data_IF_231758731833
#
_entry.id   IF_231758731833
#
_cell.length_a   1.000
_cell.length_b   1.000
_cell.length_c   1.000
_cell.angle_alpha   90.00
_cell.angle_beta   90.00
_cell.angle_gamma   90.00
#
_symmetry.space_group_name_H-M   'P 1'
#
loop_
_entity.id
_entity.type
_entity.pdbx_description
1 polymer ?
#
# COMPACT_ATOMS: atom_id res chain seq x y z
N UNK A 1 -1.47 22.12 -4.43
CA UNK A 1 -2.15 22.58 -3.73
C UNK A 1 -3.76 22.02 -4.38
N UNK A 2 -4.40 22.87 -5.09
CA UNK A 2 -5.55 22.66 -5.99
C UNK A 2 -6.04 21.16 -6.03
N UNK A 3 -4.80 20.11 -6.17
CA UNK A 3 -5.75 18.48 -6.29
C UNK A 3 -5.60 18.12 -4.99
N UNK A 4 -5.03 18.61 -3.45
CA UNK A 4 -5.13 18.62 -2.55
C UNK A 4 -6.50 18.89 -1.65
N UNK A 5 -6.90 19.97 -1.64
CA UNK A 5 -7.65 20.36 -1.85
C UNK A 5 -9.23 20.19 -2.40
N UNK A 6 -9.11 19.84 -3.86
CA UNK A 6 -10.61 19.28 -4.25
C UNK A 6 -10.34 17.60 -4.15
N UNK A 7 -9.21 17.18 -3.48
CA UNK A 7 -9.19 15.71 -2.52
C UNK A 7 -10.47 16.00 -1.19
N UNK A 8 -10.18 16.94 -0.54
CA UNK A 8 -10.62 16.85 0.64
C UNK A 8 -12.12 16.87 0.87
N UNK A 9 -12.19 17.96 -0.14
CA UNK A 9 -13.77 18.47 -0.39
C UNK A 9 -14.58 17.47 -0.96
N UNK A 10 -13.73 16.86 -2.16
CA UNK A 10 -14.87 15.55 -2.99
C UNK A 10 -15.16 14.31 -2.56
N UNK A 11 -14.52 14.26 -1.81
CA UNK A 11 -13.98 12.76 -1.33
C UNK A 11 -13.70 12.90 0.48
N UNK A 12 -14.88 13.04 1.01
CA UNK A 12 -14.18 13.23 2.81
C UNK A 12 -14.22 11.95 3.07
N UNK A 13 -13.49 11.76 4.36
CA UNK A 13 -13.11 10.65 5.30
C UNK A 13 -14.67 10.01 5.52
N UNK A 14 -14.72 8.54 5.29
CA UNK A 14 -16.46 7.39 5.20
C UNK A 14 -16.46 7.74 6.24
N UNK A 15 -17.23 7.75 7.24
CA UNK A 15 -17.60 7.65 8.50
C UNK A 15 -18.55 5.80 8.88
N UNK A 16 -18.07 5.26 9.37
CA UNK A 16 -18.26 4.22 9.70
C UNK A 16 -19.61 3.85 10.18
N UNK A 17 -20.17 4.47 10.62
CA UNK A 17 -21.41 4.56 11.17
C UNK A 17 -22.72 4.66 9.88
N UNK A 18 -21.93 5.40 8.87
CA UNK A 18 -22.74 5.07 7.64
C UNK A 18 -22.40 4.17 7.10
N UNK A 19 -21.80 3.08 7.03
CA UNK A 19 -21.70 1.75 6.32
C UNK A 19 -22.87 0.93 6.66
N UNK A 20 -22.93 -0.05 5.73
CA UNK A 20 -23.86 -1.19 5.85
C UNK A 20 -22.99 -2.28 6.05
N UNK A 21 -22.03 -2.77 6.98
CA UNK A 21 -21.59 -4.32 6.88
C UNK A 21 -22.33 -5.60 6.71
N UNK A 22 -23.61 -5.16 6.36
CA UNK A 22 -24.71 -6.18 6.01
C UNK A 22 -24.00 -7.69 4.89
N UNK A 23 -23.90 -8.46 5.27
CA UNK A 23 -22.88 -9.72 4.27
C UNK A 23 -23.88 -10.71 4.30
N UNK A 24 -24.13 -10.76 2.94
CA UNK A 24 -25.32 -11.92 2.40
C UNK A 24 -24.54 -13.43 2.84
N UNK A 25 -23.29 -13.39 2.15
CA UNK A 25 -22.87 -15.21 2.41
C UNK A 25 -21.52 -14.97 3.16
N UNK A 26 -22.07 -14.89 4.43
CA UNK A 26 -20.74 -14.52 5.74
C UNK A 26 -19.43 -15.29 5.52
N UNK A 27 -20.15 -16.74 5.91
CA UNK A 27 -19.15 -17.83 5.59
C UNK A 27 -18.06 -17.88 4.22
N UNK A 28 -18.75 -17.82 3.22
CA UNK A 28 -17.87 -17.76 1.82
C UNK A 28 -17.08 -16.68 1.58
N UNK A 29 -17.30 -15.37 2.35
CA UNK A 29 -16.67 -13.97 1.82
C UNK A 29 -15.67 -14.41 3.48
N UNK A 30 -15.56 -14.34 4.21
CA UNK A 30 -14.58 -14.82 5.34
C UNK A 30 -13.83 -16.41 4.77
N UNK A 31 -14.21 -17.41 4.19
CA UNK A 31 -13.11 -18.60 3.60
C UNK A 31 -12.61 -17.72 2.38
N UNK A 32 -13.18 -17.07 1.84
CA UNK A 32 -12.21 -16.43 0.46
C UNK A 32 -11.40 -15.68 0.35
N UNK A 33 -11.76 -14.57 1.08
CA UNK A 33 -11.19 -13.04 1.47
C UNK A 33 -11.10 -12.44 2.61
N UNK A 34 -11.56 -13.76 4.12
CA UNK A 34 -10.87 -13.12 5.18
C UNK A 34 -9.64 -12.66 5.79
N UNK A 35 -8.49 -12.92 5.18
CA UNK A 35 -7.21 -12.94 5.33
C UNK A 35 -6.58 -11.73 4.14
N UNK A 36 -7.74 -11.42 3.20
CA UNK A 36 -7.18 -10.01 2.47
C UNK A 36 -8.17 -9.43 3.06
N UNK A 37 -9.53 -9.39 3.86
CA UNK A 37 -10.00 -8.01 4.93
C UNK A 37 -8.95 -7.69 5.99
N UNK A 38 -8.65 -8.89 6.57
CA UNK A 38 -7.56 -8.56 7.65
C UNK A 38 -6.16 -7.93 7.28
N UNK A 39 -5.53 -8.38 6.34
CA UNK A 39 -4.35 -8.35 5.53
C UNK A 39 -4.69 -6.16 5.31
N UNK A 40 -5.59 -5.91 4.85
CA UNK A 40 -6.14 -4.83 4.25
C UNK A 40 -6.13 -3.65 5.56
N UNK A 41 -7.51 -4.54 6.56
CA UNK A 41 -7.74 -3.67 7.44
C UNK A 41 -6.03 -3.17 8.29
N UNK A 42 -5.18 -4.47 8.96
CA UNK A 42 -4.11 -4.36 9.64
C UNK A 42 -3.09 -3.29 8.69
N UNK A 43 -2.77 -3.24 7.16
CA UNK A 43 -2.26 -1.89 6.54
C UNK A 43 -2.67 -0.65 6.51
N UNK A 44 -4.19 -0.28 6.56
CA UNK A 44 -4.96 1.16 6.79
C UNK A 44 -4.49 1.25 7.90
N UNK A 45 -5.00 0.49 9.33
CA UNK A 45 -4.72 1.01 10.57
C UNK A 45 -2.89 1.32 11.51
N UNK A 46 -2.27 1.19 10.34
CA UNK A 46 -0.52 1.59 10.45
C UNK A 46 -0.41 2.71 10.38
N UNK A 47 -1.58 3.90 9.65
CA UNK A 47 -1.03 5.09 9.22
C UNK A 47 -0.86 5.83 9.94
N UNK A 48 -0.94 5.86 11.12
CA UNK A 48 -0.34 6.77 12.58
C UNK A 48 1.10 6.60 12.66
N UNK A 49 1.24 5.01 12.62
CA UNK A 49 2.66 4.87 12.54
C UNK A 49 3.33 5.61 10.99
N UNK A 50 2.73 5.42 10.00
CA UNK A 50 3.45 5.69 8.63
C UNK A 50 3.15 7.38 8.65
N UNK A 51 3.07 8.12 9.39
CA UNK A 51 2.97 9.66 9.76
C UNK A 51 3.67 10.26 10.50
N UNK A 52 3.82 9.04 11.49
CA UNK A 52 5.00 9.47 12.29
C UNK A 52 6.82 8.78 11.35
N UNK A 53 6.30 8.47 10.85
CA UNK A 53 7.74 7.60 9.97
C UNK A 53 8.24 9.15 8.74
N UNK A 54 6.91 9.48 8.09
CA UNK A 54 7.23 10.41 7.30
C UNK A 54 7.61 11.73 8.48
N UNK A 55 6.89 12.07 9.80
CA UNK A 55 7.68 13.44 10.56
C UNK A 55 9.00 12.88 10.67
N UNK A 56 9.42 11.72 10.69
CA UNK A 56 11.15 11.32 10.96
C UNK A 56 11.81 11.51 10.29
N UNK A 57 11.58 11.29 8.42
CA UNK A 57 12.41 11.28 7.40
C UNK A 57 12.56 12.65 6.94
N UNK A 58 11.10 13.35 7.24
CA UNK A 58 10.56 14.90 6.43
C UNK A 58 10.47 16.14 8.10
N UNK A 59 11.45 16.00 8.72
CA UNK A 59 11.07 16.96 9.48
C UNK A 59 10.23 18.10 9.82
N UNK A 60 10.39 18.90 8.42
CA UNK A 60 9.90 19.78 7.53
C UNK A 60 8.90 19.95 6.55
N UNK A 61 8.05 19.17 6.48
CA UNK A 61 7.12 18.73 5.15
C UNK A 61 6.56 19.85 4.44
N UNK A 62 6.83 20.03 3.33
CA UNK A 62 6.52 21.58 2.50
C UNK A 62 4.75 21.66 3.13
N UNK A 63 4.47 22.91 2.97
CA UNK A 63 2.50 23.17 2.68
C UNK A 63 1.38 22.06 2.23
N UNK A 64 2.18 21.55 0.90
CA UNK A 64 1.21 20.76 0.06
C UNK A 64 1.33 19.61 0.77
N UNK A 65 2.42 18.76 1.35
CA UNK A 65 2.18 17.88 2.23
C UNK A 65 2.00 17.37 3.42
N UNK A 66 2.01 19.02 4.47
CA UNK A 66 1.07 19.10 5.39
C UNK A 66 -0.11 18.84 5.20
N UNK A 67 -0.70 19.56 4.19
CA UNK A 67 -2.25 19.81 3.54
C UNK A 67 -2.88 17.68 3.49
N UNK A 68 -1.91 17.46 2.67
CA UNK A 68 -2.29 16.04 2.56
C UNK A 68 -2.25 15.40 3.34
N UNK A 69 -1.38 14.96 4.36
CA UNK A 69 -1.28 13.89 5.57
C UNK A 69 -2.23 13.85 6.28
N UNK A 70 -2.64 15.93 6.90
CA UNK A 70 -3.28 15.80 7.91
C UNK A 70 -4.68 16.29 7.66
N UNK A 71 -4.60 16.28 6.37
CA UNK A 71 -6.42 17.05 5.71
C UNK A 71 -7.14 15.96 4.86
N UNK A 72 -6.32 15.24 4.48
CA UNK A 72 -6.58 14.48 3.48
C UNK A 72 -6.51 12.78 3.34
N UNK A 73 -5.35 12.68 3.77
CA UNK A 73 -4.92 10.92 3.59
C UNK A 73 -4.98 10.25 5.03
N UNK A 74 -4.32 10.32 5.91
CA UNK A 74 -4.85 10.35 7.37
C UNK A 74 -5.82 10.24 8.08
N UNK A 75 -6.86 11.12 7.54
CA UNK A 75 -8.40 10.78 7.93
C UNK A 75 -9.12 9.72 7.54
N UNK A 76 -8.79 9.67 6.22
CA UNK A 76 -9.64 8.82 5.00
C UNK A 76 -8.69 7.53 5.61
N UNK A 77 -7.80 7.21 5.52
CA UNK A 77 -6.72 5.94 5.83
C UNK A 77 -7.27 5.52 6.70
N UNK A 78 -7.66 6.75 8.30
CA UNK A 78 -7.94 6.16 9.52
C UNK A 78 -9.40 5.42 9.43
N UNK A 79 -10.41 6.00 8.61
CA UNK A 79 -11.73 5.28 8.10
C UNK A 79 -11.95 4.42 7.96
N UNK A 80 -10.82 4.12 6.65
CA UNK A 80 -10.90 2.62 5.54
C UNK A 80 -10.75 1.48 6.87
N UNK A 81 -9.37 1.72 7.62
CA UNK A 81 -8.94 1.00 8.73
C UNK A 81 -10.07 0.03 9.88
N UNK A 82 -11.02 0.93 10.06
CA UNK A 82 -11.76 0.78 10.96
C UNK A 82 -12.96 0.19 10.83
N UNK A 83 -13.59 0.41 9.21
CA UNK A 83 -14.55 0.00 8.39
C UNK A 83 -14.30 -1.56 7.90
N UNK A 84 -12.77 -1.58 7.38
CA UNK A 84 -12.70 -2.94 6.91
C UNK A 84 -12.77 -3.87 8.36
N UNK A 85 -11.66 -2.98 9.22
CA UNK A 85 -11.67 -4.31 10.71
C UNK A 85 -12.77 -4.37 11.23
N UNK A 86 -14.15 -3.32 11.46
CA UNK A 86 -14.95 -3.94 11.86
C UNK A 86 -15.86 -5.08 10.94
N UNK A 87 -16.05 -4.92 9.15
CA UNK A 87 -16.19 -5.62 8.96
C UNK A 87 -15.45 -6.95 8.90
N UNK A 88 -14.64 -7.08 9.14
CA UNK A 88 -13.59 -8.85 9.81
C UNK A 88 -14.18 -9.09 10.74
N UNK A 89 -14.20 -8.42 11.91
CA UNK A 89 -15.05 -9.01 13.40
C UNK A 89 -16.66 -8.93 13.30
N UNK A 90 -17.44 -8.41 12.18
CA UNK A 90 -18.23 -8.70 12.31
C UNK A 90 -18.96 -10.21 11.38
N UNK A 91 -17.85 -10.45 10.60
CA UNK A 91 -17.39 -12.04 9.86
C UNK A 91 -17.09 -13.27 10.81
N UNK A 92 -16.87 -12.57 12.33
CA UNK A 92 -16.06 -13.47 13.23
C UNK A 92 -14.69 -13.40 13.18
N UNK A 93 -14.12 -12.90 12.55
CA UNK A 93 -12.19 -12.59 12.64
C UNK A 93 -12.16 -11.91 14.03
N UNK A 94 -10.91 -12.25 14.45
CA UNK A 94 -10.00 -10.86 15.60
C UNK A 94 -9.49 -9.75 14.84
N UNK A 95 -9.45 -8.59 15.98
CA UNK A 95 -9.00 -7.54 15.50
C UNK A 95 -7.96 -7.34 14.81
N UNK A 96 -8.09 -6.56 13.22
CA UNK A 96 -6.36 -6.82 13.14
C UNK A 96 -5.56 -5.79 14.36
N UNK A 97 -4.16 -5.98 14.04
CA UNK A 97 -3.17 -6.29 15.03
C UNK A 97 -2.08 -5.20 14.15
N UNK A 98 -2.77 -3.42 13.88
CA UNK A 98 -1.21 -3.07 12.90
C UNK A 98 -0.10 -2.72 14.03
N UNK A 99 0.93 -2.70 13.23
CA UNK A 99 2.20 -2.06 13.96
C UNK A 99 2.38 -0.70 14.13
N UNK A 100 2.63 0.18 15.46
CA UNK A 100 2.42 1.19 16.10
C UNK A 100 4.13 1.71 16.08
N UNK A 101 4.99 0.86 16.51
CA UNK A 101 6.19 1.15 16.64
C UNK A 101 7.08 1.55 15.00
N UNK A 102 7.56 2.99 14.82
CA UNK A 102 8.10 3.54 13.82
C UNK A 102 9.81 2.58 13.64
N UNK A 103 9.69 2.05 12.63
CA UNK A 103 11.51 1.35 12.03
C UNK A 103 12.62 1.78 12.81
N UNK A 104 13.13 0.76 13.15
CA UNK A 104 14.48 1.38 13.53
C UNK A 104 15.58 1.80 12.29
N UNK A 105 15.13 1.26 10.86
CA UNK A 105 15.91 1.92 9.66
C UNK A 105 15.02 3.46 9.17
N UNK A 106 13.99 3.47 9.75
CA UNK A 106 13.66 5.20 9.52
C UNK A 106 14.06 6.36 10.40
N UNK A 107 14.55 5.51 11.41
CA UNK A 107 15.24 6.02 12.72
C UNK A 107 16.79 7.01 12.31
N UNK A 108 17.24 5.87 11.32
CA UNK A 108 18.58 5.85 10.97
C UNK A 108 18.67 7.14 9.61
N UNK A 109 17.55 6.77 8.19
CA UNK A 109 17.13 7.22 7.41
C UNK A 109 16.60 8.79 8.05
N UNK A 110 16.06 8.93 8.74
CA UNK A 110 15.67 10.38 9.38
C UNK A 110 16.73 11.17 10.02
N UNK A 111 17.98 10.60 10.89
CA UNK A 111 19.00 11.19 10.92
C UNK A 111 20.24 11.92 9.65
N UNK A 112 19.89 10.75 8.59
CA UNK A 112 20.37 11.13 7.39
C UNK A 112 19.81 12.21 6.41
N UNK A 113 18.48 12.78 6.45
CA UNK A 113 17.56 13.23 5.77
C UNK A 113 17.83 14.68 6.34
N UNK A 114 18.86 15.12 7.41
CA UNK A 114 19.17 16.49 8.10
C UNK A 114 20.00 16.92 7.47
N UNK A 115 21.05 16.21 6.45
CA UNK A 115 21.82 16.56 5.79
C UNK A 115 20.81 16.98 3.85
N UNK A 116 20.64 18.39 3.93
CA UNK A 116 20.01 18.77 2.95
C UNK A 116 20.25 17.85 1.60
N UNK A 117 21.13 17.61 1.01
CA UNK A 117 21.29 16.91 -0.33
C UNK A 117 20.68 15.44 -0.30
N UNK A 118 20.52 14.84 1.30
CA UNK A 118 20.11 13.16 1.22
C UNK A 118 18.74 13.44 1.50
N UNK A 119 18.22 14.30 2.31
CA UNK A 119 16.84 14.99 2.58
C UNK A 119 15.99 14.78 1.27
N UNK A 120 16.71 15.67 0.30
CA UNK A 120 15.92 15.32 -1.05
C UNK A 120 15.68 13.63 -1.48
N UNK A 121 16.85 13.36 -1.59
CA UNK A 121 16.90 11.43 -1.92
C UNK A 121 15.61 11.34 -1.10
N UNK A 122 15.70 11.30 0.61
CA UNK A 122 14.64 10.43 1.17
C UNK A 122 13.07 11.12 0.90
N UNK A 123 13.04 12.37 0.75
CA UNK A 123 11.56 12.38 0.05
C UNK A 123 11.28 11.90 -1.17
N UNK A 124 12.30 12.17 -2.34
CA UNK A 124 12.58 11.21 -3.39
C UNK A 124 11.58 10.15 -3.00
N UNK A 125 12.28 9.33 -2.45
CA UNK A 125 12.19 7.76 -2.13
C UNK A 125 10.87 7.68 -1.02
N UNK A 126 10.53 8.35 -0.20
CA UNK A 126 8.98 8.32 -0.05
C UNK A 126 8.19 8.63 -0.81
N UNK A 127 8.17 9.40 -2.11
CA UNK A 127 6.83 9.69 -2.42
C UNK A 127 7.30 8.32 -3.68
N UNK A 128 7.93 8.02 -3.86
CA UNK A 128 7.94 6.80 -4.98
C UNK A 128 7.40 5.19 -4.52
N UNK A 129 7.28 5.59 -2.72
CA UNK A 129 7.49 4.33 -1.99
C UNK A 129 5.22 4.65 -2.05
N UNK A 130 5.17 5.84 -1.80
CA UNK A 130 4.04 6.06 -1.76
C UNK A 130 3.11 5.28 -2.68
N UNK A 131 3.62 6.23 -3.76
CA UNK A 131 2.96 6.12 -5.33
C UNK A 131 2.63 4.63 -5.56
N UNK A 132 3.75 3.16 -4.86
CA UNK A 132 3.96 2.09 -5.27
C UNK A 132 2.77 1.33 -4.32
N UNK A 133 3.17 1.78 -3.05
CA UNK A 133 1.87 1.44 -2.27
C UNK A 133 0.19 1.69 -2.61
N UNK A 134 -0.15 2.98 -3.13
CA UNK A 134 -0.97 3.17 -3.29
C UNK A 134 -1.59 2.58 -4.51
N UNK A 135 -0.59 2.31 -5.21
CA UNK A 135 -1.03 1.50 -6.64
C UNK A 135 -1.26 0.11 -6.33
N UNK A 136 -0.53 -0.31 -5.67
CA UNK A 136 -1.21 -1.80 -4.96
C UNK A 136 -2.52 -1.76 -4.27
N UNK A 137 -2.99 -0.50 -3.56
CA UNK A 137 -4.20 -0.37 -2.90
C UNK A 137 -5.65 -0.06 -4.29
N UNK A 138 -5.17 0.43 -5.03
CA UNK A 138 -6.07 0.66 -5.75
C UNK A 138 -6.03 -0.21 -7.05
N UNK A 139 -5.47 -1.69 -7.34
CA UNK A 139 -5.39 -3.22 -8.22
C UNK A 139 -5.98 -3.54 -7.06
N UNK A 140 -5.82 -4.09 -5.53
CA UNK A 140 -6.68 -4.70 -4.43
C UNK A 140 -7.83 -4.28 -4.61
N UNK A 141 -8.05 -3.20 -4.33
CA UNK A 141 -9.98 -2.76 -3.88
C UNK A 141 -10.43 -2.74 -5.49
N UNK A 142 -9.90 -2.67 -6.57
CA UNK A 142 -10.98 -2.72 -8.06
C UNK A 142 -11.01 -4.63 -7.70
N UNK A 143 -10.19 -5.22 -7.77
CA UNK A 143 -9.91 -6.28 -7.46
C UNK A 143 -11.16 -7.27 -6.70
N UNK A 144 -11.27 -6.40 -5.35
CA UNK A 144 -11.90 -6.95 -4.07
C UNK A 144 -13.15 -6.59 -4.68
N UNK A 145 -13.64 -5.07 -5.36
CA UNK A 145 -15.10 -4.93 -5.70
C UNK A 145 -15.69 -5.64 -6.81
N UNK A 146 -14.67 -6.19 -7.49
CA UNK A 146 -15.78 -7.03 -8.76
C UNK A 146 -15.91 -8.28 -8.07
N UNK A 147 -15.18 -9.39 -7.22
CA UNK A 147 -15.10 -10.02 -6.23
C UNK A 147 -16.50 -10.19 -5.55
N UNK A 148 -16.64 -9.27 -5.01
CA UNK A 148 -17.90 -9.04 -3.93
C UNK A 148 -19.02 -8.46 -4.43
N UNK A 149 -18.90 -8.28 -6.02
CA UNK A 149 -20.02 -7.74 -7.13
C UNK A 149 -20.49 -9.68 -7.38
N UNK A 150 -19.52 -9.80 -7.98
CA UNK A 150 -19.88 -11.67 -8.44
C UNK A 150 -20.55 -12.07 -7.59
N UNK A 151 -20.35 -12.21 -6.26
CA UNK A 151 -20.61 -13.17 -5.01
C UNK A 151 -22.15 -12.27 -4.46
N UNK A 152 -22.65 -11.32 -5.14
CA UNK A 152 -24.02 -10.12 -5.02
C UNK A 152 -23.69 -9.64 -3.59
N UNK A 153 -22.71 -9.42 -2.82
CA UNK A 153 -22.49 -8.85 -1.66
C UNK A 153 -22.65 -7.02 -1.86
N UNK A 154 -23.84 -6.74 -2.10
CA UNK A 154 -24.33 -5.64 -2.38
C UNK A 154 -24.14 -4.42 -1.44
N UNK A 155 -24.14 -4.44 0.37
CA UNK A 155 -23.58 -3.37 0.88
C UNK A 155 -22.56 -3.69 0.87
N UNK A 156 -21.63 -4.40 0.69
CA UNK A 156 -20.16 -4.21 0.85
C UNK A 156 -19.87 -3.33 0.14
N UNK A 157 -20.24 -3.14 -1.24
CA UNK A 157 -19.66 -3.11 -2.47
C UNK A 157 -20.11 -1.68 -2.38
N UNK A 158 -21.34 -1.36 -2.64
CA UNK A 158 -22.01 -0.23 -2.64
C UNK A 158 -21.22 0.98 -1.19
N UNK A 159 -21.52 0.28 0.33
CA UNK A 159 -20.96 1.06 1.27
C UNK A 159 -19.96 1.17 1.73
N UNK A 160 -18.86 0.33 1.25
CA UNK A 160 -17.40 -0.17 1.61
C UNK A 160 -16.67 0.40 0.79
N UNK A 161 -16.93 -0.67 0.19
CA UNK A 161 -15.20 -0.66 -1.30
C UNK A 161 -15.42 0.29 -2.34
N UNK A 162 -16.93 0.56 -3.13
CA UNK A 162 -16.76 1.77 -3.87
C UNK A 162 -16.19 3.05 -3.07
N UNK A 163 -16.82 3.28 -2.02
CA UNK A 163 -16.22 4.70 -1.56
C UNK A 163 -14.81 4.62 -1.49
N UNK A 164 -14.04 4.00 -1.20
CA UNK A 164 -12.68 3.32 -0.53
C UNK A 164 -12.15 3.84 -2.18
N UNK A 165 -12.58 2.80 -2.92
CA UNK A 165 -11.79 2.56 -4.31
C UNK A 165 -11.79 4.22 -5.36
N UNK A 166 -12.73 5.11 -4.66
CA UNK A 166 -13.13 5.84 -5.33
C UNK A 166 -11.66 7.24 -4.58
N UNK A 167 -11.63 7.20 -3.25
CA UNK A 167 -10.83 7.67 -2.71
C UNK A 167 -9.06 7.52 -3.22
N UNK A 168 -8.44 5.95 -3.00
CA UNK A 168 -7.17 5.30 -3.17
C UNK A 168 -6.53 6.03 -4.79
N UNK A 169 -7.35 6.74 -5.93
CA UNK A 169 -7.01 7.27 -7.36
C UNK A 169 -6.50 8.46 -6.85
N UNK A 170 -6.85 9.33 -5.69
CA UNK A 170 -6.40 10.65 -5.61
C UNK A 170 -5.03 10.45 -4.45
N UNK A 171 -4.65 9.73 -3.83
CA UNK A 171 -3.83 9.36 -2.97
C UNK A 171 -2.40 9.37 -3.76
N UNK A 172 -2.71 8.29 -4.96
CA UNK A 172 -1.85 7.79 -6.02
C UNK A 172 -1.48 8.79 -6.66
N UNK A 173 -2.13 9.73 -7.40
CA UNK A 173 -2.07 10.91 -8.11
C UNK A 173 -1.38 11.83 -7.45
N UNK A 174 -1.13 12.24 -6.09
CA UNK A 174 -0.88 13.11 -4.92
C UNK A 174 0.95 12.58 -5.47
N UNK A 175 0.72 11.45 -4.49
CA UNK A 175 2.51 11.38 -4.86
C UNK A 175 3.27 11.04 -6.07
N UNK A 176 2.32 10.60 -6.96
CA UNK A 176 2.97 10.97 -8.54
C UNK A 176 3.22 12.33 -9.08
N UNK A 177 1.99 13.05 -8.58
CA UNK A 177 2.80 14.15 -8.77
C UNK A 177 3.88 15.10 -8.61
N UNK A 178 3.72 14.89 -6.77
CA UNK A 178 5.08 15.07 -6.12
C UNK A 178 6.56 14.41 -6.44
N UNK A 179 6.40 13.40 -6.85
CA UNK A 179 8.07 12.53 -7.32
C UNK A 179 8.00 13.33 -8.76
N UNK A 180 6.90 13.12 -9.35
CA UNK A 180 7.49 14.10 -10.97
C UNK A 180 7.82 14.97 -10.81
N UNK A 181 7.36 16.49 -10.01
CA UNK A 181 7.29 17.51 -10.03
C UNK A 181 9.36 17.76 -9.28
N UNK A 182 9.77 16.69 -8.45
CA UNK A 182 10.60 17.13 -8.09
C UNK A 182 11.70 16.10 -8.97
N UNK A 183 11.59 15.44 -9.65
CA UNK A 183 12.43 15.23 -10.85
C UNK A 183 12.76 15.75 -12.13
N UNK A 184 11.08 16.11 -12.35
CA UNK A 184 11.28 16.92 -13.72
C UNK A 184 11.54 18.36 -13.41
N UNK A 185 11.73 19.24 -12.02
CA UNK A 185 11.48 20.40 -12.24
C UNK A 185 13.19 20.75 -12.08
N UNK A 186 14.03 19.94 -12.17
CA UNK A 186 15.47 19.94 -11.68
C UNK A 186 16.22 20.19 -10.60
N UNK A 187 15.21 19.78 -9.71
CA UNK A 187 15.59 19.61 -8.34
C UNK A 187 16.68 19.45 -7.30
N UNK A 188 16.51 18.24 -8.84
CA UNK A 188 17.64 16.49 -7.84
C UNK A 188 18.71 16.56 -8.86
N UNK A 189 19.75 16.63 -8.10
CA UNK A 189 21.33 16.51 -9.26
C UNK A 189 21.40 14.70 -9.62
N UNK A 190 22.32 14.63 -10.89
CA UNK A 190 22.50 13.27 -11.41
C UNK A 190 22.44 12.48 -10.09
N UNK A 191 23.63 12.40 -9.36
CA UNK A 191 23.67 11.76 -8.30
C UNK A 191 23.12 11.49 -7.21
N UNK A 192 22.20 12.17 -7.29
CA UNK A 192 20.91 11.94 -5.99
C UNK A 192 19.71 11.19 -6.77
N UNK A 193 19.73 11.58 -7.56
CA UNK A 193 18.45 10.32 -8.14
C UNK A 193 19.69 8.69 -9.02
N UNK A 194 20.80 8.34 -9.57
CA UNK A 194 21.39 6.95 -8.99
C UNK A 194 21.51 6.75 -7.86
N UNK A 195 21.32 7.51 -6.65
CA UNK A 195 21.65 7.04 -5.48
C UNK A 195 20.21 6.45 -5.04
N UNK A 196 18.75 7.21 -5.75
CA UNK A 196 17.17 7.12 -5.42
C UNK A 196 17.40 5.50 -6.15
N UNK A 197 18.10 5.04 -7.34
CA UNK A 197 17.96 4.26 -8.07
C UNK A 197 18.43 2.60 -7.57
N UNK A 198 19.81 3.36 -6.65
CA UNK A 198 20.13 2.00 -5.85
C UNK A 198 19.46 1.75 -4.66
N UNK A 199 19.25 2.44 -3.71
CA UNK A 199 18.60 2.44 -2.71
C UNK A 199 16.96 1.51 -2.99
N UNK A 200 16.27 1.90 -3.90
CA UNK A 200 15.28 1.41 -4.35
C UNK A 200 15.59 -0.71 -5.00
N UNK A 201 16.86 0.16 -5.29
CA UNK A 201 17.04 -2.00 -6.50
C UNK A 201 17.13 -2.46 -5.08
N UNK A 202 17.21 -2.40 -4.04
CA UNK A 202 17.85 -3.59 -3.00
C UNK A 202 16.95 -2.91 -1.93
N UNK A 203 15.74 -2.16 -1.61
CA UNK A 203 15.70 -1.72 -0.23
C UNK A 203 13.77 -1.63 -0.84
N UNK A 204 13.08 -1.87 -2.20
CA UNK A 204 11.71 -2.04 -2.29
C UNK A 204 11.23 -3.04 -1.35
N UNK A 205 9.93 -2.95 -0.82
CA UNK A 205 9.23 -3.42 -0.31
C UNK A 205 7.79 -3.26 -1.16
N UNK A 206 6.72 -4.73 -0.95
CA UNK A 206 5.71 -4.23 -1.20
C UNK A 206 4.56 -4.03 -0.22
N UNK A 207 3.75 -3.29 -0.30
CA UNK A 207 2.48 -2.48 0.93
C UNK A 207 2.58 -3.71 1.95
N UNK A 208 2.47 -3.06 3.20
CA UNK A 208 2.41 -3.75 4.35
C UNK A 208 3.04 -5.04 5.08
N UNK A 209 4.13 -5.31 3.84
CA UNK A 209 4.98 -6.15 4.30
C UNK A 209 6.12 -5.98 5.64
N UNK A 210 6.65 -4.46 5.61
CA UNK A 210 7.27 -4.43 6.58
C UNK A 210 8.53 -4.72 6.66
N UNK A 211 9.18 -5.46 5.86
CA UNK A 211 10.21 -6.05 5.79
C UNK A 211 10.43 -7.70 6.45
N UNK A 212 8.84 -7.75 6.60
CA UNK A 212 9.14 -9.09 7.73
C UNK A 212 8.54 -10.51 6.95
N UNK A 213 9.10 -11.65 7.29
CA UNK A 213 9.02 -12.66 6.37
C UNK A 213 7.86 -13.08 6.65
N UNK A 214 6.82 -12.90 7.92
CA UNK A 214 5.27 -13.85 8.08
C UNK A 214 4.78 -12.59 6.85
N UNK A 215 4.74 -11.27 7.14
CA UNK A 215 4.14 -10.04 6.43
C UNK A 215 4.11 -10.45 4.82
N UNK A 216 5.01 -10.80 4.62
CA UNK A 216 5.62 -10.82 2.76
C UNK A 216 5.06 -12.26 2.49
N UNK A 217 4.85 -13.18 3.51
CA UNK A 217 4.25 -14.16 3.48
C UNK A 217 2.82 -14.22 3.41
N UNK A 218 1.70 -13.74 4.28
CA UNK A 218 0.54 -12.81 3.82
C UNK A 218 0.54 -11.86 2.64
N UNK A 219 1.37 -11.27 2.23
CA UNK A 219 1.21 -10.30 1.21
C UNK A 219 0.72 -11.72 -0.12
N UNK A 220 1.95 -12.79 -0.05
CA UNK A 220 1.60 -13.74 -1.23
C UNK A 220 0.35 -14.39 -1.49
N UNK A 221 0.08 -14.65 0.35
CA UNK A 221 -1.77 -15.03 -0.18
C UNK A 221 -2.68 -13.93 -0.38
N UNK A 222 -2.47 -12.99 0.15
CA UNK A 222 -3.06 -11.96 -0.39
C UNK A 222 -3.62 -11.80 -2.13
N UNK A 223 -2.13 -11.84 -2.90
CA UNK A 223 -1.61 -11.90 -4.24
C UNK A 223 -2.34 -13.09 -4.86
N UNK A 224 -2.60 -14.52 -3.83
CA UNK A 224 -3.04 -15.33 -4.48
C UNK A 224 -4.84 -15.19 -4.43
N UNK A 225 -5.34 -14.79 -3.46
CA UNK A 225 -6.63 -15.10 -3.74
C UNK A 225 -7.18 -13.68 -4.03
N UNK A 226 -6.91 -12.95 -4.66
CA UNK A 226 -7.28 -11.46 -5.38
C UNK A 226 -6.85 -12.20 -7.18
N UNK A 227 -6.10 -13.42 -7.00
CA UNK A 227 -5.71 -13.81 -8.52
C UNK A 227 -4.69 -12.63 -9.01
N UNK A 228 -3.81 -12.68 -8.44
CA UNK A 228 -2.42 -11.51 -9.18
C UNK A 228 -1.77 -12.71 -9.62
N UNK A 229 -1.90 -13.56 -9.41
CA UNK A 229 -0.91 -15.17 -9.78
C UNK A 229 -1.09 -15.55 -11.23
N UNK A 230 -1.92 -14.81 -11.98
CA UNK A 230 -2.46 -15.67 -12.84
C UNK A 230 -1.46 -14.44 -14.10
N UNK A 231 -1.32 -13.54 -14.05
CA UNK A 231 -0.25 -12.68 -14.90
C UNK A 231 0.26 -11.86 -14.14
N UNK A 232 1.43 -12.52 -13.05
CA UNK A 232 2.34 -11.49 -12.25
C UNK A 232 2.88 -10.72 -13.10
N UNK A 233 3.91 -10.41 -14.09
CA UNK A 233 4.30 -9.66 -14.98
C UNK A 233 3.27 -8.76 -15.42
N UNK A 234 2.17 -9.09 -15.47
CA UNK A 234 1.13 -7.72 -15.79
C UNK A 234 1.00 -6.98 -14.19
N UNK A 235 0.59 -7.76 -13.31
CA UNK A 235 0.61 -7.34 -12.41
C UNK A 235 1.88 -6.49 -11.77
N UNK A 236 3.29 -6.66 -11.84
CA UNK A 236 4.41 -5.60 -11.75
C UNK A 236 4.38 -4.46 -12.37
N UNK A 237 3.55 -5.32 -13.91
CA UNK A 237 4.27 -3.73 -14.85
C UNK A 237 2.83 -2.61 -14.54
N UNK A 238 1.83 -2.96 -13.98
CA UNK A 238 0.90 -2.30 -13.24
C UNK A 238 1.10 -1.12 -12.20
N UNK A 239 1.75 -2.36 -11.00
CA UNK A 239 2.41 -1.65 -9.53
C UNK A 239 3.66 -0.99 -10.32
N UNK A 240 4.47 -0.93 -11.49
CA UNK A 240 6.13 -0.64 -11.55
C UNK A 240 6.03 0.53 -12.41
N UNK A 241 5.12 0.50 -13.55
CA UNK A 241 5.27 1.56 -14.49
C UNK A 241 5.33 3.00 -14.55
N UNK A 242 5.08 3.49 -13.45
CA UNK A 242 5.02 4.77 -12.72
C UNK A 242 6.49 4.97 -12.37
N UNK A 243 7.33 4.29 -11.70
CA UNK A 243 8.53 3.92 -11.37
C UNK A 243 9.37 4.10 -12.57
N UNK A 244 9.33 2.89 -13.28
CA UNK A 244 9.91 2.74 -14.38
C UNK A 244 10.14 4.22 -15.51
N UNK A 245 9.25 5.12 -15.58
CA UNK A 245 8.56 5.81 -16.26
C UNK A 245 9.89 6.89 -15.63
N UNK A 246 9.10 7.42 -14.54
CA UNK A 246 10.37 8.61 -14.00
C UNK A 246 11.31 8.45 -13.52
N UNK A 247 11.90 7.38 -12.82
CA UNK A 247 13.37 6.89 -12.54
C UNK A 247 14.17 6.30 -13.31
N UNK A 248 13.51 5.47 -14.40
CA UNK A 248 14.49 4.77 -15.06
C UNK A 248 14.11 4.85 -16.62
N UNK A 249 13.72 6.40 -17.14
CA UNK A 249 13.17 6.80 -18.59
C UNK A 249 14.11 6.42 -19.46
N UNK A 250 15.97 6.43 -19.48
CA UNK A 250 16.87 6.15 -20.09
C UNK A 250 17.03 4.90 -20.08
N UNK A 251 16.10 4.28 -19.42
CA UNK A 251 16.35 2.60 -20.24
C UNK A 251 15.61 1.98 -20.97
N UNK A 252 16.26 1.64 -22.04
CA UNK A 252 15.52 0.65 -22.88
C UNK A 252 14.84 -0.40 -22.49
N UNK A 253 13.93 -0.87 -22.92
CA UNK A 253 13.27 -1.73 -23.06
C UNK A 253 12.60 -1.99 -21.08
N UNK A 254 12.70 -0.89 -20.05
CA UNK A 254 12.46 -1.28 -18.80
C UNK A 254 11.01 -1.15 -18.69
N UNK A 255 9.83 -2.10 -18.82
CA UNK A 255 8.53 -1.93 -18.69
C UNK A 255 8.24 -1.82 -16.97
N UNK A 256 8.93 -2.29 -16.40
CA UNK A 256 8.95 -1.96 -14.67
C UNK A 256 10.51 -2.39 -14.28
N UNK A 257 10.40 -1.70 -13.04
CA UNK A 257 12.01 -2.50 -12.39
C UNK A 257 11.99 -3.50 -12.14
N UNK A 258 12.59 -4.61 -12.26
CA UNK A 258 13.29 -5.89 -11.65
C UNK A 258 13.17 -6.49 -10.62
N UNK A 259 13.50 -5.22 -9.40
CA UNK A 259 13.07 -5.82 -8.06
C UNK A 259 11.37 -5.75 -7.46
N UNK A 260 10.51 -5.04 -8.45
CA UNK A 260 9.40 -5.41 -8.12
C UNK A 260 8.77 -6.48 -8.33
N UNK A 261 8.88 -7.18 -9.59
CA UNK A 261 8.64 -8.59 -9.81
C UNK A 261 9.43 -9.74 -9.11
N UNK A 262 10.38 -9.54 -8.51
CA UNK A 262 11.44 -9.62 -7.71
C UNK A 262 10.59 -9.76 -6.44
N UNK A 263 9.99 -8.76 -5.18
CA UNK A 263 9.45 -8.63 -4.61
C UNK A 263 8.17 -9.53 -4.53
N UNK A 264 7.33 -9.33 -5.67
CA UNK A 264 6.22 -10.20 -5.88
C UNK A 264 6.17 -12.02 -5.59
N UNK A 265 7.61 -12.36 -6.42
CA UNK A 265 7.93 -13.65 -6.64
C UNK A 265 8.31 -13.97 -5.14
N UNK A 266 9.01 -13.54 -4.01
CA UNK A 266 9.08 -13.87 -2.60
C UNK A 266 8.35 -13.67 -2.21
N UNK A 267 6.81 -13.28 -2.10
CA UNK A 267 5.95 -13.48 -1.52
C UNK A 267 5.20 -14.51 -1.77
N UNK A 268 5.08 -14.87 -2.98
CA UNK A 268 4.78 -15.86 -3.71
C UNK A 268 4.95 -17.09 -2.79
N UNK A 269 6.65 -17.09 -2.86
CA UNK A 269 7.60 -18.22 -2.59
C UNK A 269 7.28 -18.77 -0.83
N UNK A 270 7.29 -17.79 0.05
CA UNK A 270 7.72 -17.52 1.15
C UNK A 270 5.92 -17.94 1.72
N UNK A 271 4.77 -17.32 0.96
CA UNK A 271 3.45 -17.84 1.14
C UNK A 271 3.45 -19.51 0.87
N UNK A 272 3.56 -20.19 0.06
CA UNK A 272 4.19 -21.44 -0.55
C UNK A 272 4.66 -22.40 0.10
N UNK A 273 5.87 -21.78 1.10
CA UNK A 273 6.52 -22.45 1.91
C UNK A 273 5.84 -22.76 3.45
N UNK A 274 5.07 -21.46 3.46
CA UNK A 274 4.39 -21.69 4.47
C UNK A 274 2.97 -22.64 4.76
N UNK A 275 2.69 -22.93 3.57
CA UNK A 275 1.97 -23.56 3.50
C UNK A 275 1.73 -25.36 3.80
N UNK A 276 3.40 -25.27 2.87
CA UNK A 276 4.14 -26.68 2.76
C UNK A 276 3.76 -26.79 4.28
N UNK A 277 5.11 -26.50 5.06
CA UNK A 277 4.82 -26.30 6.59
C UNK A 277 3.85 -26.66 7.63
N UNK A 278 2.80 -25.97 7.23
CA UNK A 278 1.49 -26.29 7.86
C UNK A 278 0.98 -27.41 7.84
N UNK A 279 0.85 -27.94 6.35
CA UNK A 279 0.13 -28.86 6.09
C UNK A 279 1.54 -30.38 6.38
N UNK A 280 2.65 -30.44 6.60
CA UNK A 280 4.08 -31.16 6.77
C UNK A 280 3.72 -31.12 8.60
N UNK A 281 3.39 -30.27 9.31
CA UNK A 281 3.20 -30.39 10.70
C UNK A 281 1.80 -31.01 10.88
N UNK A 282 0.77 -30.80 10.20
CA UNK A 282 -0.53 -32.02 10.66
C UNK A 282 -0.54 -33.22 10.20
N UNK A 283 0.51 -33.30 8.99
CA UNK A 283 0.64 -35.07 9.06
C UNK A 283 1.75 -35.49 10.08
N UNK A 284 2.60 -34.79 10.69
CA UNK A 284 3.31 -35.12 11.62
C UNK A 284 2.88 -35.80 13.25
N UNK A 285 1.65 -34.73 13.22
CA UNK A 285 0.82 -34.89 14.31
C UNK A 285 -0.70 -35.95 14.62
N UNK A 286 -0.99 -36.42 13.30
CA UNK A 286 -1.70 -37.47 13.16
C UNK A 286 -1.10 -38.95 13.14
#
# INVERSE_FOLDING_TARGET
MDHVERLGEQHPPISLSTVDRTVKNPDLVRERYGHVIEYLARVELEVDRNVLELLVIMPQPEEVDRLFYEDVWQPQEIQHGLIIDQLGQDLGMDPAQPMLKVQPTMKIMGALSRIPPIGEVTRLLYYLTGASTERQAVLAYNTLHRAMTEMDEKAIVETIISPIKQQEPGHYAFYQMSAREMIESGRLKRWQLWLTQQIRSFSYALVGTNRKRHYTADMGGVMESLGFTGDLEGFAKDVGRFEAKVLWANRQGMDFPPYVLKALRESLDLHRERLRKGRDGDLATA
#
